data_IF_346638587835
#
_entry.id   IF_346638587835
#
_cell.length_a   1.000
_cell.length_b   1.000
_cell.length_c   1.000
_cell.angle_alpha   90.00
_cell.angle_beta   90.00
_cell.angle_gamma   90.00
#
_symmetry.space_group_name_H-M   'P 1'
#
loop_
_entity.id
_entity.type
_entity.pdbx_description
1 polymer ?
#
# COMPACT_ATOMS: atom_id res chain seq x y z
N UNK A 1 14.13 -8.83 11.66
CA UNK A 1 13.37 -7.52 12.15
C UNK A 1 13.14 -7.19 13.76
N UNK A 2 12.84 -6.30 14.79
CA UNK A 2 12.02 -6.06 15.39
C UNK A 2 11.16 -5.87 15.14
N UNK A 3 9.60 -5.86 15.98
CA UNK A 3 8.52 -5.67 16.02
C UNK A 3 8.43 -3.97 15.70
N UNK A 4 7.35 -4.08 14.74
CA UNK A 4 6.89 -2.41 14.61
C UNK A 4 5.28 -1.77 14.79
N UNK A 5 5.71 -1.07 15.83
CA UNK A 5 4.21 -0.60 16.20
C UNK A 5 3.59 0.14 14.82
N UNK A 6 2.61 -0.69 13.77
CA UNK A 6 1.89 -0.10 13.18
C UNK A 6 0.50 0.02 13.20
N UNK A 7 -0.21 1.37 13.20
CA UNK A 7 -1.07 1.38 13.09
C UNK A 7 -2.84 0.66 12.94
N UNK A 8 -3.67 0.31 13.20
CA UNK A 8 -4.32 -0.25 12.26
C UNK A 8 -5.68 0.08 11.02
N UNK A 9 -5.16 1.97 11.19
CA UNK A 9 -5.46 1.92 10.46
C UNK A 9 -4.90 3.75 9.72
N UNK A 10 -4.43 3.97 8.73
CA UNK A 10 -4.05 4.76 7.75
C UNK A 10 -4.67 5.42 6.81
N UNK A 11 -5.22 6.60 6.66
CA UNK A 11 -5.39 7.90 5.76
C UNK A 11 -4.12 7.87 4.78
N UNK A 12 -4.60 8.47 3.89
CA UNK A 12 -3.70 8.89 2.70
C UNK A 12 -4.26 9.35 1.73
N UNK A 13 -3.53 10.58 1.07
CA UNK A 13 -4.17 11.66 0.43
C UNK A 13 -3.65 12.20 0.25
N UNK A 14 -3.61 13.21 -0.70
CA UNK A 14 -2.80 15.00 -1.04
C UNK A 14 -3.73 15.88 0.10
N UNK A 15 -3.65 17.03 0.44
CA UNK A 15 -4.30 18.22 0.77
C UNK A 15 -5.29 18.28 0.31
N UNK A 16 -5.29 18.10 -1.24
CA UNK A 16 -6.93 18.47 -1.59
C UNK A 16 -8.01 16.90 -1.51
N UNK A 17 -7.53 15.94 -1.94
CA UNK A 17 -7.95 15.01 -1.04
C UNK A 17 -8.64 14.24 0.04
N UNK A 18 -8.02 15.18 1.32
CA UNK A 18 -8.34 15.24 2.37
C UNK A 18 -9.72 15.79 2.53
N UNK A 19 -9.50 17.16 1.96
CA UNK A 19 -10.26 18.51 1.80
C UNK A 19 -11.95 17.75 1.26
N UNK A 20 -12.05 17.24 0.66
CA UNK A 20 -12.61 16.45 -0.49
C UNK A 20 -13.57 15.22 0.07
N UNK A 21 -12.63 14.78 1.70
CA UNK A 21 -12.83 13.46 1.89
C UNK A 21 -12.94 12.60 1.09
N UNK A 22 -11.84 12.78 0.11
CA UNK A 22 -11.76 11.62 -1.24
C UNK A 22 -9.94 10.61 -0.76
N UNK A 23 -9.73 11.29 0.56
CA UNK A 23 -8.64 10.32 0.66
C UNK A 23 -8.96 9.03 0.55
N UNK A 24 -7.68 7.85 0.79
CA UNK A 24 -7.49 6.40 0.59
C UNK A 24 -7.42 6.08 2.66
N UNK A 25 -8.59 5.19 2.69
CA UNK A 25 -8.74 4.43 3.81
C UNK A 25 -8.07 2.91 4.17
N UNK A 26 -6.87 3.09 4.55
CA UNK A 26 -6.24 1.68 4.75
C UNK A 26 -6.41 1.40 5.98
N UNK A 27 -6.87 -0.18 6.14
CA UNK A 27 -7.35 -0.71 7.40
C UNK A 27 -6.73 -2.23 7.35
N UNK A 28 -5.95 -2.44 8.60
CA UNK A 28 -5.66 -4.12 8.49
C UNK A 28 -5.87 -5.28 8.88
N UNK A 29 -5.95 -6.03 7.94
CA UNK A 29 -6.64 -7.34 7.96
C UNK A 29 -5.72 -7.99 8.66
N UNK A 30 -6.30 -8.49 10.03
CA UNK A 30 -5.55 -9.84 10.89
C UNK A 30 -5.86 -10.54 10.02
N UNK A 31 -6.66 -11.67 9.48
CA UNK A 31 -6.73 -12.76 8.72
C UNK A 31 -5.53 -12.81 7.83
N UNK A 32 -5.48 -12.05 6.98
CA UNK A 32 -3.97 -11.79 5.83
C UNK A 32 -2.94 -11.40 5.73
N UNK A 33 -2.94 -10.44 7.25
CA UNK A 33 -1.83 -9.61 7.75
C UNK A 33 -1.45 -8.62 6.66
N UNK A 34 -2.35 -7.97 6.27
CA UNK A 34 -2.18 -6.60 5.47
C UNK A 34 -2.73 -5.20 5.41
N UNK A 35 -2.59 -4.32 5.22
CA UNK A 35 -3.52 -2.98 4.82
C UNK A 35 -4.27 -3.24 3.47
N UNK A 36 -5.88 -3.28 3.51
CA UNK A 36 -6.45 -3.13 2.74
C UNK A 36 -6.98 -1.93 2.54
N UNK A 37 -7.09 -0.92 1.25
CA UNK A 37 -8.08 -0.19 1.02
C UNK A 37 -9.70 -0.42 1.42
N UNK A 38 -10.04 0.14 2.20
CA UNK A 38 -11.51 0.83 2.33
C UNK A 38 -12.29 0.46 0.24
N UNK A 39 -11.84 1.59 -0.83
CA UNK A 39 -12.15 1.95 -1.52
C UNK A 39 -11.45 0.31 -2.95
N UNK A 40 -12.91 0.46 -3.97
CA UNK A 40 -12.11 -0.12 -4.57
C UNK A 40 -10.91 0.40 -5.85
N UNK A 41 -10.58 -0.21 -6.55
CA UNK A 41 -9.42 0.61 -7.61
C UNK A 41 -10.44 1.28 -8.93
N UNK A 42 -9.84 2.23 -9.59
CA UNK A 42 -10.35 3.36 -10.29
C UNK A 42 -10.67 1.94 -11.60
N UNK A 43 -10.09 0.89 -11.71
CA UNK A 43 -10.65 0.04 -12.83
C UNK A 43 -11.85 -0.60 -12.20
N UNK A 44 -12.54 -0.73 -11.29
CA UNK A 44 -13.63 -1.02 -10.44
C UNK A 44 -14.32 -2.13 -10.87
N UNK A 45 -13.33 -3.24 -11.02
CA UNK A 45 -13.41 -4.34 -11.40
C UNK A 45 -14.21 -5.25 -9.95
N UNK A 46 -15.19 -6.12 -9.39
CA UNK A 46 -16.11 -6.77 -8.86
C UNK A 46 -14.98 -7.58 -7.93
N UNK A 47 -14.82 -7.23 -6.60
CA UNK A 47 -13.91 -7.92 -5.71
C UNK A 47 -12.63 -7.22 -5.55
N UNK A 48 -12.01 -5.85 -6.42
CA UNK A 48 -10.94 -5.45 -6.66
C UNK A 48 -10.61 -4.74 -5.68
N UNK A 49 -9.13 -4.56 -4.90
CA UNK A 49 -8.87 -4.01 -3.35
C UNK A 49 -7.60 -4.07 -3.77
N UNK A 50 -7.36 -2.37 -3.63
CA UNK A 50 -6.02 -2.04 -3.10
C UNK A 50 -5.38 -2.19 -2.19
N UNK A 51 -4.11 -2.99 -1.99
CA UNK A 51 -3.15 -3.54 -0.59
C UNK A 51 -2.09 -2.91 -0.44
N UNK A 52 -1.26 -2.31 0.62
CA UNK A 52 0.37 -2.41 1.11
C UNK A 52 0.81 -3.86 1.23
N UNK A 53 1.63 -4.10 0.63
CA UNK A 53 2.50 -5.27 0.76
C UNK A 53 4.13 -5.20 1.05
N UNK A 54 5.08 -5.80 1.72
CA UNK A 54 6.89 -5.77 1.20
C UNK A 54 7.10 -6.84 0.13
N UNK A 55 8.00 -5.56 -0.23
CA UNK A 55 8.60 -6.04 -1.73
C UNK A 55 10.21 -5.78 -0.80
N UNK A 56 10.98 -7.50 -1.15
CA UNK A 56 12.56 -6.73 -1.34
C UNK A 56 13.01 -6.76 -2.28
N UNK A 57 13.98 -5.78 -1.82
CA UNK A 57 15.20 -5.73 -3.14
C UNK A 57 16.33 -5.71 -2.84
N UNK A 58 17.34 -5.97 -4.07
CA UNK A 58 18.47 -5.26 -4.10
C UNK A 58 19.39 -4.20 -3.19
N UNK A 59 18.04 -2.81 -3.74
CA UNK A 59 18.13 -1.61 -2.71
C UNK A 59 17.51 -1.41 -1.56
N UNK A 60 17.29 -2.74 -0.80
CA UNK A 60 16.20 -2.51 -0.10
C UNK A 60 14.76 -2.73 0.17
N UNK A 61 14.04 -2.30 1.49
CA UNK A 61 12.76 -3.00 1.85
C UNK A 61 12.06 -1.47 0.60
N UNK A 62 10.60 -1.97 0.01
CA UNK A 62 10.01 -1.62 -0.46
C UNK A 62 8.29 -1.63 0.02
N UNK A 63 8.11 -0.65 0.29
CA UNK A 63 6.57 -1.05 0.50
C UNK A 63 5.42 -0.83 -0.74
N UNK A 64 4.48 -1.67 -1.44
CA UNK A 64 3.96 -1.55 -2.65
C UNK A 64 2.48 -1.71 -2.35
N UNK A 65 1.77 -0.60 -2.85
CA UNK A 65 0.69 -0.66 -3.23
C UNK A 65 0.34 -1.61 -4.39
N UNK A 66 -0.68 -2.60 -4.36
CA UNK A 66 -0.82 -3.50 -5.01
C UNK A 66 -2.28 -3.61 -5.86
N UNK A 67 -3.14 -3.36 -6.75
CA UNK A 67 -4.14 -4.03 -7.10
C UNK A 67 -4.61 -5.54 -7.23
N UNK A 68 -5.62 -6.19 -6.77
CA UNK A 68 -5.74 -7.27 -6.78
C UNK A 68 -7.08 -7.83 -6.56
N UNK A 69 -7.61 -8.83 -6.95
CA UNK A 69 -9.00 -9.33 -6.47
C UNK A 69 -8.86 -9.78 -4.70
N UNK A 70 -9.58 -9.68 -4.20
CA UNK A 70 -9.72 -9.77 -2.50
C UNK A 70 -10.94 -11.50 -2.85
N UNK A 71 -10.07 -12.71 -1.92
CA UNK A 71 -11.14 -13.24 -1.37
C UNK A 71 -11.43 -12.95 -0.08
N UNK A 72 -12.23 -14.26 0.97
CA UNK A 72 -12.43 -14.15 2.24
C UNK A 72 -11.00 -14.85 2.55
N UNK A 73 -9.89 -15.21 2.14
CA UNK A 73 -9.34 -16.12 3.02
C UNK A 73 -7.55 -15.77 1.83
N UNK A 74 -8.02 -14.74 0.52
CA UNK A 74 -6.76 -14.33 -0.36
C UNK A 74 -7.01 -13.25 -0.61
N UNK A 75 -5.59 -12.60 -0.74
CA UNK A 75 -5.49 -12.04 -1.94
C UNK A 75 -4.51 -12.01 -3.20
N UNK A 76 -5.06 -12.13 -3.96
CA UNK A 76 -4.56 -12.22 -5.55
C UNK A 76 -4.09 -11.07 -6.15
N UNK A 77 -2.60 -11.16 -6.09
CA UNK A 77 -2.26 -9.37 -6.83
C UNK A 77 -2.21 -9.26 -8.44
N UNK A 78 -2.75 -8.31 -9.06
CA UNK A 78 -2.44 -8.37 -10.71
C UNK A 78 -2.30 -7.01 -10.81
N UNK A 79 -1.54 -5.81 -10.25
CA UNK A 79 -1.01 -4.78 -10.47
C UNK A 79 -0.29 -4.12 -9.61
N UNK A 80 0.94 -4.19 -9.53
CA UNK A 80 1.59 -2.56 -8.51
C UNK A 80 1.37 -1.48 -9.17
N UNK A 81 0.67 -0.78 -8.47
CA UNK A 81 0.32 0.90 -8.64
C UNK A 81 1.44 1.85 -7.96
N UNK A 82 1.98 1.70 -6.79
CA UNK A 82 2.78 2.69 -6.40
C UNK A 82 3.70 1.98 -5.57
N UNK A 83 4.77 2.72 -5.26
CA UNK A 83 5.95 1.85 -4.13
C UNK A 83 6.47 3.47 -3.37
N UNK A 84 6.82 2.92 -2.11
CA UNK A 84 7.84 3.99 -1.30
C UNK A 84 8.80 2.77 -0.65
N UNK A 85 9.66 3.67 -0.19
CA UNK A 85 11.16 2.93 0.92
C UNK A 85 10.55 3.98 2.27
N UNK A 86 9.87 4.87 2.46
CA UNK A 86 9.53 5.40 3.35
C UNK A 86 8.46 4.40 4.71
N UNK A 87 8.73 4.83 6.04
CA UNK A 87 8.04 4.46 6.59
C UNK A 87 6.66 4.94 6.32
N UNK A 88 5.55 4.32 5.09
CA UNK A 88 4.33 5.20 5.20
C UNK A 88 3.23 4.99 6.61
N UNK A 89 3.43 4.35 7.14
CA UNK A 89 2.89 4.39 8.23
C UNK A 89 3.05 5.26 9.40
N UNK A 90 3.69 6.30 9.24
CA UNK A 90 4.19 7.26 9.87
C UNK A 90 3.08 8.39 10.02
N UNK A 91 2.72 9.33 10.60
CA UNK A 91 2.05 10.69 10.11
C UNK A 91 2.98 11.43 9.15
N UNK A 92 2.87 12.10 8.43
CA UNK A 92 3.60 13.07 7.56
C UNK A 92 3.52 12.80 5.78
N UNK A 93 4.38 13.78 5.57
CA UNK A 93 3.92 13.31 3.96
C UNK A 93 5.05 12.46 3.13
N UNK A 94 4.91 11.71 2.25
CA UNK A 94 6.15 10.56 1.76
C UNK A 94 5.87 10.26 0.15
N UNK A 95 6.60 10.16 -0.24
CA UNK A 95 7.41 10.29 -1.55
C UNK A 95 7.12 8.72 -2.11
N UNK A 96 5.96 8.76 -2.95
CA UNK A 96 5.84 7.69 -4.00
C UNK A 96 6.25 7.08 -5.33
N UNK A 97 6.86 6.30 -5.86
CA UNK A 97 7.41 6.50 -7.11
C UNK A 97 5.80 5.42 -7.50
N UNK A 98 5.25 5.99 -9.39
CA UNK A 98 4.18 5.66 -9.87
C UNK A 98 4.68 3.97 -10.58
N UNK A 99 4.17 3.31 -10.74
CA UNK A 99 4.13 2.36 -12.13
C UNK A 99 3.85 2.88 -13.22
N UNK A 100 4.56 3.33 -14.03
CA UNK A 100 3.83 3.68 -15.27
C UNK A 100 3.78 2.43 -16.15
N UNK A 101 3.53 1.59 -16.03
CA UNK A 101 2.99 0.04 -16.71
C UNK A 101 1.73 -0.05 -16.08
N UNK A 102 0.49 0.85 -16.94
CA UNK A 102 -0.67 0.49 -16.63
C UNK A 102 -1.61 -1.10 -16.97
N UNK A 103 -0.56 -1.77 -17.98
CA UNK A 103 -0.84 -3.09 -17.93
C UNK A 103 -0.65 -4.19 -16.99
N UNK A 104 -1.11 -5.56 -17.32
CA UNK A 104 -0.72 -6.98 -15.86
C UNK A 104 0.97 -7.18 -15.75
N UNK A 105 1.52 -6.60 -16.72
CA UNK A 105 3.02 -6.43 -16.85
C UNK A 105 4.08 -6.25 -15.63
N UNK A 106 5.00 -6.81 -15.65
CA UNK A 106 6.46 -6.42 -14.81
C UNK A 106 6.10 -4.90 -14.47
N UNK A 107 6.35 -4.18 -13.27
CA UNK A 107 5.85 -2.79 -13.29
C UNK A 107 7.58 -1.85 -13.72
N UNK A 108 7.26 -0.76 -14.56
CA UNK A 108 8.24 0.25 -14.66
C UNK A 108 7.95 1.16 -13.87
N UNK A 109 8.64 1.02 -12.97
CA UNK A 109 8.69 2.18 -11.65
C UNK A 109 9.37 3.57 -12.29
N UNK A 110 8.64 4.98 -12.26
CA UNK A 110 8.97 5.77 -12.78
C UNK A 110 10.32 6.28 -11.29
N UNK A 111 11.72 6.38 -12.15
CA UNK A 111 12.62 6.68 -11.40
C UNK A 111 12.96 8.07 -11.80
N UNK A 112 12.64 8.79 -12.25
CA UNK A 112 13.05 10.15 -13.05
C UNK A 112 12.96 11.10 -11.36
N UNK A 113 13.75 11.78 -11.07
CA UNK A 113 13.86 13.15 -10.06
C UNK A 113 12.55 14.09 -10.58
N UNK A 114 11.47 14.20 -9.68
CA UNK A 114 10.59 14.84 -9.76
C UNK A 114 9.16 14.30 -10.23
N UNK A 115 9.37 13.22 -10.57
CA UNK A 115 8.05 11.84 -11.05
C UNK A 115 6.97 11.50 -9.54
N UNK A 116 8.09 11.67 -8.45
CA UNK A 116 7.10 11.02 -7.36
C UNK A 116 5.76 12.06 -6.87
N UNK A 117 4.83 11.27 -6.74
CA UNK A 117 3.64 11.57 -6.38
C UNK A 117 3.87 11.74 -4.29
N UNK A 118 3.38 12.66 -4.39
CA UNK A 118 3.31 13.26 -2.61
C UNK A 118 2.28 13.11 -2.17
N UNK A 119 2.37 12.26 -0.69
CA UNK A 119 1.25 11.87 -0.29
C UNK A 119 1.15 11.86 1.20
N UNK A 120 -0.24 12.62 1.88
CA UNK A 120 -0.30 12.94 3.23
C UNK A 120 -0.40 11.49 3.77
N UNK A 121 0.15 11.05 4.86
CA UNK A 121 -0.35 9.83 5.83
C UNK A 121 -1.14 10.51 7.26
N UNK A 122 -1.72 10.28 7.76
CA UNK A 122 -2.73 10.82 8.97
C UNK A 122 -2.74 9.36 9.57
N UNK A 123 -2.45 9.43 11.05
CA UNK A 123 -2.86 8.08 11.87
C UNK A 123 -3.76 8.07 12.70
N UNK A 124 -4.77 8.01 12.68
CA UNK A 124 -6.09 7.39 13.80
C UNK A 124 -4.99 7.59 15.37
N UNK A 125 -5.07 7.72 16.63
CA UNK A 125 -5.21 7.31 17.73
C UNK A 125 -5.21 6.29 18.08
N UNK A 126 -5.67 5.26 17.42
CA UNK A 126 -6.01 4.04 17.63
C UNK A 126 -5.18 2.91 16.96
N UNK A 127 -3.82 3.04 17.99
CA UNK A 127 -2.39 2.15 17.75
C UNK A 127 -3.55 1.05 18.39
N UNK A 128 -3.47 -0.08 17.57
CA UNK A 128 -3.08 -1.60 17.69
C UNK A 128 -1.50 -1.99 17.01
N UNK A 129 -0.97 -2.54 18.15
CA UNK A 129 0.64 -2.77 17.84
C UNK A 129 0.20 -4.17 16.80
N UNK A 130 0.38 -4.14 15.66
CA UNK A 130 0.82 -5.43 14.84
C UNK A 130 2.26 -5.80 14.26
N UNK A 131 3.04 -7.11 14.62
CA UNK A 131 4.74 -7.04 14.47
C UNK A 131 4.35 -7.47 12.42
N UNK A 132 5.14 -6.87 12.24
CA UNK A 132 5.71 -6.45 10.70
C UNK A 132 6.56 -8.04 10.71
N UNK A 133 5.60 -9.21 10.51
CA UNK A 133 5.73 -10.09 9.68
C UNK A 133 5.93 -10.60 8.19
N UNK A 134 6.90 -11.90 8.32
CA UNK A 134 7.34 -12.36 7.07
C UNK A 134 5.51 -12.58 6.17
N UNK A 135 4.77 -12.43 6.48
CA UNK A 135 3.27 -12.43 5.96
C UNK A 135 2.97 -11.91 5.34
N UNK A 136 3.70 -10.54 5.63
CA UNK A 136 3.51 -9.09 4.74
C UNK A 136 4.37 -9.48 3.13
N UNK A 137 5.27 -10.36 3.53
CA UNK A 137 6.04 -10.52 2.10
C UNK A 137 5.23 -11.64 1.53
N UNK A 138 4.86 -12.67 1.89
CA UNK A 138 4.18 -13.45 1.27
C UNK A 138 3.27 -13.45 0.17
N UNK A 139 2.63 -12.26 -0.09
CA UNK A 139 1.66 -11.68 -1.04
C UNK A 139 2.82 -11.31 -2.36
N UNK A 140 3.73 -10.43 -1.93
CA UNK A 140 4.33 -10.35 -3.21
C UNK A 140 5.41 -11.41 -3.93
N UNK A 141 5.22 -12.67 -3.24
CA UNK A 141 5.86 -13.51 -3.82
C UNK A 141 4.78 -14.64 -4.62
N UNK A 142 3.62 -14.31 -4.74
CA UNK A 142 2.89 -14.74 -5.69
C UNK A 142 3.17 -14.76 -6.87
N UNK A 143 4.23 -15.31 -7.87
CA UNK A 143 4.21 -15.81 -9.17
C UNK A 143 3.57 -17.10 -9.13
#
# INVERSE_FOLDING_TARGET
MPPVDMPAEIHVGTRNAFRQSRHYVYRWNHTLNIFVCDHTTDDGLDGEKMVIVIADSASGQWYVAVEGAMTADRFVSRRAAFRTQEEFWRAGWHGWQVNRNNDSGGPDWDTQDGSQLSAESRVPPRTVTVALNDQLRQLALTD
#
